data_IF_680610366678
#
_entry.id   IF_680610366678
#
_cell.length_a   1.000
_cell.length_b   1.000
_cell.length_c   1.000
_cell.angle_alpha   90.00
_cell.angle_beta   90.00
_cell.angle_gamma   90.00
#
_symmetry.space_group_name_H-M   'P 1'
#
loop_
_entity.id
_entity.type
_entity.pdbx_description
1 polymer ?
#
# COMPACT_ATOMS: atom_id res chain seq x y z
N UNK A 1 17.75 13.13 -6.09
CA UNK A 1 18.62 12.04 -5.82
C UNK A 1 18.90 11.89 -4.39
N UNK A 2 18.13 10.81 -3.98
CA UNK A 2 18.67 10.38 -2.16
C UNK A 2 18.79 8.60 -3.10
N UNK A 3 20.53 8.54 -2.82
CA UNK A 3 21.12 7.30 -3.25
C UNK A 3 20.72 6.62 -1.62
N UNK A 4 19.64 5.37 -1.90
CA UNK A 4 19.69 4.36 -0.97
C UNK A 4 21.36 3.65 -1.30
N UNK A 5 22.29 3.84 -0.19
CA UNK A 5 23.73 3.12 -0.49
C UNK A 5 23.50 2.09 -0.73
N UNK A 6 24.76 2.08 -1.75
CA UNK A 6 24.64 0.67 -2.81
C UNK A 6 25.31 -0.71 -2.20
N UNK A 7 24.63 -1.09 -0.85
CA UNK A 7 25.27 -2.02 0.03
C UNK A 7 24.15 -2.79 0.98
N UNK A 8 22.86 -3.06 0.10
CA UNK A 8 22.10 -3.93 0.53
C UNK A 8 21.86 -5.16 -0.75
N UNK A 9 22.68 -5.32 -0.93
CA UNK A 9 22.45 -7.12 -1.48
C UNK A 9 22.32 -8.03 -0.81
N UNK A 10 20.90 -7.82 -0.31
CA UNK A 10 20.63 -9.15 0.12
C UNK A 10 20.08 -10.33 -0.43
N UNK A 11 20.61 -11.26 -0.16
CA UNK A 11 21.16 -12.41 -1.75
C UNK A 11 20.11 -13.49 -1.73
N UNK A 12 19.30 -13.79 -2.63
CA UNK A 12 18.18 -14.54 -2.37
C UNK A 12 16.67 -14.04 -2.35
N UNK A 13 16.82 -12.64 -2.24
CA UNK A 13 15.59 -11.92 -2.59
C UNK A 13 14.77 -11.48 -3.85
N UNK A 14 13.67 -12.12 -4.55
CA UNK A 14 12.82 -11.69 -5.53
C UNK A 14 13.13 -10.51 -5.89
N UNK A 15 13.41 -10.18 -7.12
CA UNK A 15 13.80 -8.85 -7.01
C UNK A 15 12.62 -7.55 -7.35
N UNK A 16 11.27 -7.85 -7.42
CA UNK A 16 10.20 -7.23 -7.49
C UNK A 16 10.14 -6.84 -5.80
N UNK A 17 10.41 -7.61 -4.90
CA UNK A 17 10.04 -7.17 -3.43
C UNK A 17 10.89 -5.40 -3.24
N UNK A 18 12.17 -5.57 -4.00
CA UNK A 18 13.00 -4.65 -4.21
C UNK A 18 12.55 -3.01 -4.75
N UNK A 19 11.74 -3.90 -6.42
CA UNK A 19 10.82 -2.81 -7.11
C UNK A 19 9.59 -2.25 -6.22
N UNK A 20 8.66 -3.23 -5.67
CA UNK A 20 7.57 -2.63 -5.32
C UNK A 20 8.23 -1.69 -3.88
N UNK A 21 9.13 -1.93 -3.19
CA UNK A 21 9.40 -0.96 -2.24
C UNK A 21 9.82 0.15 -2.27
N UNK A 22 10.22 0.41 -3.63
CA UNK A 22 10.90 1.76 -4.34
C UNK A 22 9.99 2.60 -4.73
N UNK A 23 9.02 2.22 -5.53
CA UNK A 23 7.51 2.29 -6.26
C UNK A 23 6.56 1.55 -5.72
N UNK A 24 5.48 1.74 -4.75
CA UNK A 24 4.54 0.59 -4.33
C UNK A 24 3.51 0.60 -5.07
N UNK A 25 2.99 1.64 -6.39
CA UNK A 25 2.09 1.59 -7.00
C UNK A 25 2.50 0.18 -8.12
N UNK A 26 3.80 0.04 -8.05
CA UNK A 26 3.93 -1.23 -8.98
C UNK A 26 3.18 -2.65 -8.22
N UNK A 27 3.38 -2.92 -7.11
CA UNK A 27 2.62 -3.97 -6.44
C UNK A 27 0.78 -4.22 -7.02
N UNK A 28 0.24 -3.29 -7.57
CA UNK A 28 -0.62 -3.74 -8.27
C UNK A 28 -0.75 -4.17 -9.90
N UNK A 29 0.07 -4.46 -10.98
CA UNK A 29 0.71 -4.93 -11.42
C UNK A 29 1.79 -6.02 -11.22
N UNK A 30 1.88 -6.19 -9.86
CA UNK A 30 2.94 -8.21 -9.66
C UNK A 30 1.53 -9.04 -10.11
N UNK A 31 2.47 -10.31 -10.45
CA UNK A 31 1.28 -11.52 -10.42
C UNK A 31 2.14 -12.96 -9.84
N UNK A 32 1.98 -13.89 -9.14
CA UNK A 32 2.52 -15.24 -9.15
C UNK A 32 2.69 -15.90 -10.04
N UNK A 33 3.48 -16.57 -10.50
CA UNK A 33 3.89 -17.82 -11.25
C UNK A 33 3.53 -18.78 -10.36
N UNK A 34 2.30 -19.45 -11.15
CA UNK A 34 1.63 -21.12 -11.06
C UNK A 34 2.76 -21.85 -10.62
N UNK A 35 3.13 -23.00 -9.78
CA UNK A 35 4.09 -23.82 -9.42
C UNK A 35 3.85 -24.98 -10.45
N UNK A 36 2.32 -25.33 -10.51
CA UNK A 36 1.81 -26.62 -11.72
C UNK A 36 1.61 -26.27 -13.14
N UNK A 37 1.48 -25.20 -13.16
CA UNK A 37 0.90 -24.82 -14.78
C UNK A 37 1.45 -23.07 -15.13
N UNK A 38 1.95 -22.84 -16.37
CA UNK A 38 2.08 -21.89 -17.01
C UNK A 38 1.31 -20.73 -16.50
N UNK A 39 0.19 -20.91 -15.35
CA UNK A 39 -0.25 -19.83 -15.50
C UNK A 39 0.11 -19.11 -14.65
N UNK A 40 -0.69 -17.56 -14.71
CA UNK A 40 -0.41 -16.14 -13.83
C UNK A 40 -1.21 -16.38 -13.05
N UNK A 41 -0.91 -16.24 -11.49
CA UNK A 41 -1.94 -16.09 -10.44
C UNK A 41 -2.05 -14.28 -9.94
N UNK A 42 -2.51 -13.42 -10.54
CA UNK A 42 -2.93 -12.25 -10.42
C UNK A 42 -4.48 -11.89 -9.43
N UNK A 43 -4.54 -10.71 -9.98
CA UNK A 43 -5.92 -9.72 -9.04
C UNK A 43 -7.36 -10.93 -9.72
N UNK A 44 -7.21 -10.65 -11.06
CA UNK A 44 -8.15 -12.28 -11.69
C UNK A 44 -8.79 -13.30 -11.02
N UNK A 45 -7.57 -14.05 -10.65
CA UNK A 45 -7.73 -15.17 -10.13
C UNK A 45 -7.70 -14.87 -8.91
N UNK A 46 -7.25 -14.28 -8.06
CA UNK A 46 -8.04 -14.04 -6.67
C UNK A 46 -9.02 -14.10 -6.12
N UNK A 47 -10.14 -12.82 -7.36
CA UNK A 47 -11.37 -13.09 -7.05
C UNK A 47 -11.96 -13.98 -7.21
N UNK A 48 -11.66 -14.91 -8.63
CA UNK A 48 -12.33 -15.78 -8.91
C UNK A 48 -12.30 -17.07 -7.62
N UNK A 49 -10.84 -17.41 -7.35
CA UNK A 49 -11.03 -18.14 -6.02
C UNK A 49 -11.94 -17.64 -5.01
N UNK A 50 -11.99 -16.62 -4.48
CA UNK A 50 -12.39 -15.31 -3.49
C UNK A 50 -13.77 -15.85 -3.66
N UNK A 51 -14.28 -15.57 -4.13
CA UNK A 51 -15.81 -15.90 -5.05
C UNK A 51 -16.17 -17.48 -5.31
N UNK A 52 -15.70 -18.12 -5.64
CA UNK A 52 -15.70 -19.86 -5.16
C UNK A 52 -15.86 -20.24 -3.87
N UNK A 53 -15.05 -19.31 -2.28
CA UNK A 53 -15.42 -19.81 -1.10
C UNK A 53 -15.93 -18.62 -0.87
N UNK A 54 -17.37 -17.98 -1.41
CA UNK A 54 -18.26 -17.67 -1.12
C UNK A 54 -18.36 -16.31 -0.67
N UNK A 55 -17.32 -15.56 -1.16
CA UNK A 55 -17.12 -13.92 -0.85
C UNK A 55 -17.91 -12.91 -1.92
N UNK A 56 -19.09 -13.65 -2.29
CA UNK A 56 -19.77 -12.69 -3.28
C UNK A 56 -20.00 -11.39 -3.60
N UNK A 57 -19.34 -10.38 -2.38
CA UNK A 57 -19.34 -9.42 -2.31
C UNK A 57 -18.07 -8.67 -2.63
N UNK A 58 -17.25 -9.30 -2.48
CA UNK A 58 -15.82 -9.09 -3.66
C UNK A 58 -15.89 -8.67 -4.73
N UNK A 59 -15.39 -7.37 -5.42
CA UNK A 59 -15.35 -7.09 -6.59
C UNK A 59 -14.00 -6.83 -6.98
N UNK A 60 -13.80 -6.87 -8.47
CA UNK A 60 -12.18 -6.72 -9.20
C UNK A 60 -11.52 -5.47 -8.53
N UNK A 61 -12.08 -4.86 -8.32
CA UNK A 61 -11.45 -3.10 -7.30
C UNK A 61 -10.89 -3.17 -6.92
N UNK A 62 -12.02 -3.78 -5.56
CA UNK A 62 -11.73 -4.25 -4.32
C UNK A 62 -10.32 -4.96 -4.10
N UNK A 63 -10.72 -6.16 -5.07
CA UNK A 63 -9.06 -7.03 -4.93
C UNK A 63 -8.08 -6.55 -4.95
N UNK A 64 -8.10 -5.69 -6.13
CA UNK A 64 -6.84 -4.82 -7.02
C UNK A 64 -6.40 -3.65 -6.03
N UNK A 65 -7.17 -3.28 -5.32
CA UNK A 65 -6.85 -2.06 -4.31
C UNK A 65 -6.01 -3.19 -3.38
N UNK A 66 -6.72 -3.88 -2.72
CA UNK A 66 -6.58 -4.58 -1.30
C UNK A 66 -4.70 -5.22 -1.73
N UNK A 67 -4.52 -6.11 -2.80
CA UNK A 67 -3.32 -6.82 -3.58
C UNK A 67 -2.09 -5.34 -3.42
N UNK A 68 -2.79 -4.61 -3.89
CA UNK A 68 -1.60 -3.64 -4.18
C UNK A 68 -1.07 -3.27 -2.30
N UNK A 69 -2.00 -2.94 -1.59
CA UNK A 69 -1.38 -2.62 -0.10
C UNK A 69 -0.73 -4.30 0.95
N UNK A 70 -1.55 -5.37 0.59
CA UNK A 70 -0.96 -6.58 0.70
C UNK A 70 0.48 -6.53 0.16
N UNK A 71 0.31 -6.69 -0.50
CA UNK A 71 2.22 -6.86 -1.57
C UNK A 71 3.33 -6.09 -1.01
N UNK A 72 2.82 -4.75 -0.90
CA UNK A 72 3.57 -3.80 -0.29
C UNK A 72 3.96 -3.77 0.78
N UNK A 73 2.76 -4.46 2.13
CA UNK A 73 3.65 -4.61 3.32
C UNK A 73 4.16 -6.23 3.24
N UNK A 74 4.07 -7.08 2.51
CA UNK A 74 4.60 -8.30 2.43
C UNK A 74 6.16 -8.17 1.98
N UNK A 75 6.05 -7.30 0.74
CA UNK A 75 7.62 -7.21 0.37
C UNK A 75 8.70 -6.61 1.62
N UNK A 76 8.11 -5.52 2.11
CA UNK A 76 9.02 -4.64 3.36
C UNK A 76 8.69 -6.19 4.74
N UNK A 77 7.99 -6.51 5.02
CA UNK A 77 8.56 -8.20 5.61
C UNK A 77 9.51 -9.04 4.82
N UNK A 78 9.20 -8.93 3.70
CA UNK A 78 10.21 -10.57 3.46
C UNK A 78 11.54 -9.90 2.80
N UNK A 79 11.71 -8.27 2.69
CA UNK A 79 13.17 -7.41 2.65
C UNK A 79 13.87 -7.47 4.02
N UNK A 80 12.76 -7.17 5.16
CA UNK A 80 13.33 -7.14 6.48
C UNK A 80 13.69 -8.50 6.98
N UNK A 81 13.20 -9.63 7.07
CA UNK A 81 13.27 -10.81 7.87
C UNK A 81 13.94 -11.60 6.82
N UNK A 82 14.83 -11.48 5.70
CA UNK A 82 15.14 -12.12 4.33
C UNK A 82 16.45 -12.86 5.18
N UNK A 83 17.21 -12.30 6.27
CA UNK A 83 18.26 -13.20 6.79
C UNK A 83 18.30 -14.60 7.58
N UNK A 84 16.60 -14.19 8.56
CA UNK A 84 16.07 -15.24 9.30
C UNK A 84 15.41 -16.63 8.59
N UNK A 85 14.25 -15.96 7.77
CA UNK A 85 13.26 -16.91 7.17
C UNK A 85 13.42 -16.24 5.21
N UNK A 86 14.27 -16.11 4.22
CA UNK A 86 14.16 -15.43 3.11
C UNK A 86 13.17 -16.68 2.64
N UNK A 87 11.74 -15.61 1.36
CA UNK A 87 11.06 -16.15 0.71
C UNK A 87 9.84 -16.88 1.68
N UNK A 88 9.34 -16.92 2.91
CA UNK A 88 8.35 -18.06 3.04
C UNK A 88 7.04 -16.73 3.36
N UNK A 89 7.10 -15.78 3.43
CA UNK A 89 6.13 -14.45 2.93
C UNK A 89 5.70 -14.29 1.96
N UNK A 90 6.61 -14.23 0.86
CA UNK A 90 5.91 -13.61 -0.72
C UNK A 90 5.83 -14.77 -1.48
N UNK A 91 4.38 -15.01 -1.02
CA UNK A 91 3.87 -16.17 -1.25
C UNK A 91 2.31 -15.77 -1.88
N UNK A 92 1.90 -16.44 -2.55
CA UNK A 92 0.39 -16.33 -3.46
C UNK A 92 -0.86 -16.84 -1.91
N UNK A 93 -0.21 -17.82 -1.57
CA UNK A 93 -0.82 -18.67 -0.42
C UNK A 93 -0.83 -16.98 0.81
N UNK A 94 0.07 -16.94 0.96
CA UNK A 94 0.24 -15.83 2.01
C UNK A 94 -0.51 -13.77 1.66
N UNK A 95 -0.94 -13.71 0.70
CA UNK A 95 -1.45 -13.02 -0.09
C UNK A 95 -2.70 -13.06 -0.01
N UNK A 96 -3.59 -14.38 -0.34
CA UNK A 96 -4.86 -14.90 -0.60
C UNK A 96 -4.94 -14.92 0.84
N UNK A 97 -4.61 -15.46 1.75
CA UNK A 97 -4.79 -15.40 3.46
C UNK A 97 -5.29 -14.44 3.95
N UNK A 98 -4.39 -13.12 3.50
CA UNK A 98 -4.76 -11.52 3.87
C UNK A 98 -5.81 -10.85 3.24
N UNK A 99 -6.27 -11.44 1.32
CA UNK A 99 -7.30 -10.80 1.20
C UNK A 99 -8.45 -11.34 1.48
N UNK A 100 -8.46 -13.06 2.02
CA UNK A 100 -9.62 -13.63 2.82
C UNK A 100 -9.88 -12.81 4.36
N UNK A 101 -8.81 -12.60 5.53
CA UNK A 101 -9.03 -11.87 5.79
C UNK A 101 -9.78 -10.59 6.60
N UNK A 102 -9.42 -9.32 5.36
CA UNK A 102 -9.85 -8.52 5.09
C UNK A 102 -11.11 -8.30 4.71
N UNK A 103 -11.33 -9.06 3.64
CA UNK A 103 -13.11 -9.60 3.24
C UNK A 103 -13.92 -10.03 4.50
N UNK A 104 -13.43 -10.78 5.14
CA UNK A 104 -14.14 -11.48 6.54
C UNK A 104 -14.22 -10.32 7.64
N UNK A 105 -13.52 -9.45 8.13
CA UNK A 105 -13.24 -8.16 8.31
C UNK A 105 -14.31 -7.20 8.16
N UNK A 106 -14.19 -6.85 6.76
CA UNK A 106 -14.99 -5.20 6.27
C UNK A 106 -16.12 -5.92 5.85
N UNK A 107 -16.30 -7.53 5.53
CA UNK A 107 -18.08 -7.68 4.58
C UNK A 107 -18.45 -8.05 5.83
N UNK A 108 -18.17 -9.56 6.49
CA UNK A 108 -18.84 -10.30 7.91
C UNK A 108 -18.90 -9.29 8.72
N UNK A 109 -17.58 -9.04 9.55
CA UNK A 109 -17.91 -8.06 10.74
C UNK A 109 -18.35 -6.37 10.54
N UNK A 110 -18.27 -6.26 9.56
CA UNK A 110 -18.61 -4.95 9.05
C UNK A 110 -17.72 -3.68 9.88
N UNK A 111 -16.08 -4.08 9.85
CA UNK A 111 -15.61 -3.46 10.47
C UNK A 111 -14.62 -2.39 10.01
N UNK A 112 -14.85 -1.00 9.31
CA UNK A 112 -14.04 -0.13 8.82
C UNK A 112 -13.14 0.51 9.23
N UNK A 113 -12.18 0.61 8.40
CA UNK A 113 -11.01 1.34 8.62
C UNK A 113 -10.82 2.94 9.02
N UNK A 114 -9.80 3.40 9.51
CA UNK A 114 -9.74 4.67 9.83
C UNK A 114 -9.96 5.99 8.83
N UNK A 115 -9.51 5.58 7.85
CA UNK A 115 -10.07 6.18 6.06
C UNK A 115 -11.40 6.13 5.89
N UNK A 116 -11.57 4.63 5.51
CA UNK A 116 -12.71 4.34 5.63
C UNK A 116 -13.88 4.96 5.92
N UNK A 117 -13.83 4.78 7.33
CA UNK A 117 -14.73 5.46 8.53
C UNK A 117 -14.93 7.08 7.97
N UNK A 118 -13.82 7.95 8.04
CA UNK A 118 -14.09 9.22 7.32
C UNK A 118 -14.51 9.36 5.80
N UNK A 119 -14.41 8.55 5.08
CA UNK A 119 -14.97 8.11 3.93
C UNK A 119 -16.54 8.17 3.89
N UNK A 120 -17.32 7.08 4.90
CA UNK A 120 -18.15 6.96 5.20
C UNK A 120 -19.26 7.88 6.01
N UNK A 121 -18.57 8.40 6.62
CA UNK A 121 -18.92 10.05 7.06
C UNK A 121 -19.25 9.25 8.81
N UNK A 122 -19.01 8.14 9.36
CA UNK A 122 -18.55 7.54 10.68
C UNK A 122 -17.62 7.82 11.84
N UNK A 123 -16.97 9.17 11.21
CA UNK A 123 -15.58 9.68 11.69
C UNK A 123 -15.18 11.21 11.24
N UNK A 124 -14.98 12.03 12.33
CA UNK A 124 -14.73 13.52 11.69
C UNK A 124 -13.22 13.19 11.24
N UNK A 125 -12.57 13.77 9.89
CA UNK A 125 -11.03 13.59 9.78
C UNK A 125 -10.26 14.43 10.33
N UNK A 126 -10.58 15.25 11.47
CA UNK A 126 -10.57 16.11 12.56
C UNK A 126 -9.36 15.35 13.73
N UNK A 127 -10.38 14.13 13.88
CA UNK A 127 -9.67 12.77 14.89
C UNK A 127 -8.47 12.32 14.68
N UNK A 128 -7.30 11.99 15.96
CA UNK A 128 -6.15 11.51 15.58
C UNK A 128 -6.14 10.34 15.05
N UNK A 129 -5.02 10.36 14.05
CA UNK A 129 -4.79 8.82 13.69
C UNK A 129 -3.27 8.98 13.09
N UNK A 130 -2.87 7.81 12.99
CA UNK A 130 -1.49 7.28 12.20
C UNK A 130 -1.80 6.91 10.64
N UNK A 131 -1.10 7.52 10.00
CA UNK A 131 -0.96 7.08 8.34
C UNK A 131 0.01 7.21 7.95
N UNK A 132 0.29 5.69 6.89
CA UNK A 132 1.53 5.91 6.16
C UNK A 132 1.50 6.95 4.81
N UNK A 133 3.15 6.90 4.62
CA UNK A 133 3.13 7.24 3.11
C UNK A 133 3.32 6.66 2.52
N UNK A 134 2.13 6.39 0.68
CA UNK A 134 2.43 5.49 0.40
C UNK A 134 3.36 6.00 -1.19
N UNK A 135 2.93 7.27 -1.26
CA UNK A 135 3.36 8.36 -2.41
C UNK A 135 3.72 9.54 -2.63
N UNK A 136 4.60 10.19 -2.92
CA UNK A 136 4.62 11.34 -2.91
C UNK A 136 4.48 11.84 -4.46
N UNK A 137 3.34 12.62 -4.82
CA UNK A 137 2.57 13.18 -5.96
C UNK A 137 2.97 14.48 -6.07
N UNK A 138 3.68 14.93 -6.89
CA UNK A 138 4.26 16.17 -8.27
C UNK A 138 3.53 16.39 -9.08
N UNK A 139 3.25 17.53 -8.73
CA UNK A 139 2.12 18.42 -9.97
C UNK A 139 3.44 19.60 -10.48
N UNK A 140 3.37 19.32 -11.56
CA UNK A 140 3.64 20.78 -12.34
C UNK A 140 3.06 21.61 -13.12
N UNK A 141 2.38 22.68 -11.90
CA UNK A 141 1.46 23.97 -12.45
C UNK A 141 2.45 25.16 -13.09
N UNK A 142 1.93 25.10 -14.52
CA UNK A 142 2.63 25.99 -15.84
C UNK A 142 3.08 27.32 -14.99
N UNK A 143 2.63 28.30 -14.01
CA UNK A 143 3.19 29.25 -13.46
C UNK A 143 3.90 29.26 -12.28
N UNK A 144 4.85 30.00 -12.01
CA UNK A 144 5.43 30.29 -10.56
C UNK A 144 5.95 28.25 -9.92
N UNK A 145 7.63 28.62 -10.42
CA UNK A 145 8.43 27.95 -9.41
C UNK A 145 8.11 27.27 -8.36
N UNK A 146 7.13 26.50 -7.86
CA UNK A 146 6.48 25.86 -7.01
C UNK A 146 5.51 24.65 -7.16
N UNK A 147 6.19 23.30 -7.55
CA UNK A 147 5.41 22.44 -8.00
C UNK A 147 4.83 22.08 -6.91
N UNK A 148 3.41 21.91 -7.10
CA UNK A 148 2.59 21.61 -6.30
C UNK A 148 2.72 19.49 -5.72
N UNK A 149 3.08 20.12 -4.60
CA UNK A 149 3.12 18.39 -3.77
C UNK A 149 1.71 17.90 -2.99
N UNK A 150 1.60 16.78 -3.43
CA UNK A 150 0.42 16.24 -2.38
C UNK A 150 0.56 14.51 -2.09
N UNK A 151 0.90 14.59 -1.19
CA UNK A 151 0.50 12.91 -0.37
C UNK A 151 -0.29 11.96 -0.32
N UNK A 152 -0.26 10.70 -1.28
CA UNK A 152 -0.65 9.90 -0.87
C UNK A 152 -0.83 8.70 0.13
N UNK A 153 -1.69 9.07 1.41
CA UNK A 153 -1.33 7.92 2.67
C UNK A 153 -2.29 7.34 2.75
N UNK A 154 -2.18 5.87 3.80
CA UNK A 154 -2.44 4.96 3.66
C UNK A 154 -3.13 4.38 5.13
N UNK A 155 -4.02 3.71 5.54
CA UNK A 155 -3.89 3.56 6.95
C UNK A 155 -3.71 1.76 7.06
N UNK A 156 -3.52 1.58 6.16
CA UNK A 156 -2.69 0.06 5.66
C UNK A 156 -4.24 -0.71 5.24
N UNK A 157 -5.50 0.18 4.85
CA UNK A 157 -6.68 -0.15 4.49
C UNK A 157 -7.17 0.28 3.12
N UNK A 158 -6.63 1.31 3.16
CA UNK A 158 -7.78 2.09 2.28
C UNK A 158 -6.27 3.54 1.39
N UNK A 159 -6.52 3.84 0.51
CA UNK A 159 -5.18 5.16 0.18
C UNK A 159 -6.11 6.79 -0.07
N UNK A 160 -6.11 7.50 0.43
CA UNK A 160 -6.40 8.83 0.68
C UNK A 160 -5.11 10.36 0.03
N UNK A 161 -5.75 11.16 -0.53
CA UNK A 161 -4.83 12.31 -1.34
C UNK A 161 -5.05 13.23 0.00
N UNK A 162 -3.68 13.56 0.57
CA UNK A 162 -3.81 15.06 1.33
C UNK A 162 -2.73 15.96 0.74
N UNK A 163 -3.44 17.26 0.87
CA UNK A 163 -2.57 18.60 0.85
C UNK A 163 -1.77 18.40 1.94
N UNK A 164 -0.67 19.54 1.21
CA UNK A 164 0.53 20.14 2.76
C UNK A 164 0.66 20.98 2.60
N UNK A 165 0.80 21.84 3.86
CA UNK A 165 1.43 22.78 4.29
C UNK A 165 3.17 22.74 4.12
N UNK A 166 3.36 24.03 3.65
CA UNK A 166 4.62 24.27 3.45
C UNK A 166 6.02 24.18 4.55
N UNK A 167 5.39 23.53 5.62
CA UNK A 167 6.23 22.76 6.38
C UNK A 167 6.46 21.63 6.34
N UNK A 168 5.60 20.72 5.61
CA UNK A 168 5.24 19.28 5.18
C UNK A 168 5.98 19.38 3.99
N UNK A 169 5.62 20.26 3.14
CA UNK A 169 6.45 20.21 2.09
C UNK A 169 8.07 20.70 1.90
N UNK A 170 8.54 21.45 2.74
CA UNK A 170 10.20 21.27 3.48
C UNK A 170 10.60 20.45 3.70
N UNK A 171 9.69 19.38 4.36
CA UNK A 171 9.79 18.14 5.12
C UNK A 171 10.18 16.89 4.19
N UNK A 172 9.51 16.80 3.30
CA UNK A 172 9.46 16.03 1.58
C UNK A 172 10.98 16.63 0.95
N UNK A 173 11.37 17.74 0.62
CA UNK A 173 11.94 18.31 -0.41
C UNK A 173 13.27 18.01 0.32
N UNK A 174 13.24 17.99 1.93
CA UNK A 174 14.63 17.35 2.55
C UNK A 174 14.91 16.36 2.58
N UNK A 175 13.93 14.90 2.25
CA UNK A 175 13.64 14.27 3.08
C UNK A 175 13.94 13.69 4.34
N UNK A 176 13.28 14.30 4.72
CA UNK A 176 12.12 14.02 6.13
C UNK A 176 11.42 13.18 6.32
N UNK A 177 10.62 13.70 5.35
CA UNK A 177 9.51 12.72 4.67
C UNK A 177 9.65 11.98 3.71
N UNK A 178 8.78 10.76 3.77
CA UNK A 178 9.68 10.03 2.71
C UNK A 178 8.59 9.00 2.42
N UNK A 179 8.42 8.25 1.56
CA UNK A 179 7.56 6.80 1.27
C UNK A 179 7.60 5.96 2.28
N UNK A 180 6.86 5.28 3.04
CA UNK A 180 7.28 4.25 3.73
C UNK A 180 7.13 4.80 5.36
N UNK A 181 6.97 6.17 5.56
CA UNK A 181 7.27 6.88 7.06
C UNK A 181 6.04 6.57 7.25
N UNK A 182 5.55 6.81 9.09
CA UNK A 182 4.34 6.88 9.57
C UNK A 182 4.32 8.06 10.30
N UNK A 183 3.27 9.11 9.86
CA UNK A 183 3.10 10.51 10.62
C UNK A 183 1.94 10.17 11.32
N UNK A 184 1.28 10.60 12.63
CA UNK A 184 0.52 11.36 13.28
C UNK A 184 -0.24 12.53 12.89
N UNK A 185 -1.22 12.50 12.57
CA UNK A 185 -1.99 13.57 12.32
C UNK A 185 -3.17 13.90 13.28
N UNK A 186 -3.84 15.32 13.05
CA UNK A 186 -4.49 15.38 14.02
C UNK A 186 -4.96 16.78 13.49
N UNK A 187 -6.60 17.14 13.92
CA UNK A 187 -6.88 18.07 13.54
C UNK A 187 -7.10 18.08 11.84
N UNK A 188 -7.10 17.53 10.93
CA UNK A 188 -7.28 17.26 9.29
C UNK A 188 -8.40 17.69 9.14
N UNK A 189 -8.08 17.89 7.77
CA UNK A 189 -10.74 18.54 7.23
C UNK A 189 -10.14 17.89 5.68
N UNK A 190 -11.30 17.69 5.17
CA UNK A 190 -11.60 17.19 3.90
C UNK A 190 -12.19 17.99 3.19
N UNK A 191 -11.62 18.04 2.32
CA UNK A 191 -11.57 19.38 1.00
C UNK A 191 -12.48 18.99 0.41
#
# INVERSE_FOLDING_TARGET
MSTFSSADSKSGLPCEVRLILRDPPLAGQYAFSAKQSLGILGTSEALNVLQELGATRATLKWVQHHWSLILWKLAAYTYWTASDQPSQLWTWESCMRQLRYRYEREFHAKQSSAIKCIQEQLAPASRSMILCVHRILTYKDVEEDGASLVLELTDGWYLIRAEIDAPMRRAVRRGALRVGQKVGIIGAKVC
#
